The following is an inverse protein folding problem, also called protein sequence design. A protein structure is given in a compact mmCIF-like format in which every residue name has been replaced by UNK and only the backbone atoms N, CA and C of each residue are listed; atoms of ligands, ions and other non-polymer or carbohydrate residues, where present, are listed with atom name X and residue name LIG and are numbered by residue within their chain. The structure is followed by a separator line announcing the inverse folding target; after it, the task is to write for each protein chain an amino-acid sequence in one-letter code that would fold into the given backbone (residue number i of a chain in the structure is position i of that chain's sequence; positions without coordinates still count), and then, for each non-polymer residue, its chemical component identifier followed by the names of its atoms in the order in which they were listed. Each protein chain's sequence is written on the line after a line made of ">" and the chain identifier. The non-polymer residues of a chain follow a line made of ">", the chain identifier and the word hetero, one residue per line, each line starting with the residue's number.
data_IF_507785019871
#
_entry.id   IF_507785019871
#
_cell.length_a   1.000
_cell.length_b   1.000
_cell.length_c   1.000
_cell.angle_alpha   90.00
_cell.angle_beta   90.00
_cell.angle_gamma   90.00
#
_symmetry.space_group_name_H-M   'P 1'
#
loop_
_entity.id
_entity.type
_entity.pdbx_description
1 polymer ?
#
# COMPACT_ATOMS: atom_id res chain seq x y z
N UNK A 1 11.03 7.53 9.25
CA UNK A 1 11.67 8.29 8.02
C UNK A 1 12.51 7.04 7.02
N UNK A 2 13.68 7.13 7.91
CA UNK A 2 14.96 5.38 7.08
C UNK A 2 14.21 4.37 6.60
N UNK A 3 13.36 3.86 8.00
CA UNK A 3 12.67 2.55 7.77
C UNK A 3 11.66 2.72 7.16
N UNK A 4 10.88 3.72 6.88
CA UNK A 4 9.54 3.86 5.50
C UNK A 4 10.85 4.13 4.29
N UNK A 5 11.74 4.75 4.18
CA UNK A 5 12.52 4.80 3.00
C UNK A 5 13.14 3.27 1.90
N UNK A 6 13.62 2.56 3.23
CA UNK A 6 14.26 1.65 2.96
C UNK A 6 13.36 0.54 2.57
N UNK A 7 11.97 0.22 3.21
CA UNK A 7 10.69 -0.15 3.19
C UNK A 7 10.56 -0.20 1.35
N UNK A 8 10.06 1.13 1.26
CA UNK A 8 9.85 1.36 -0.38
C UNK A 8 11.16 1.49 -1.43
N UNK A 9 12.11 0.91 -0.89
CA UNK A 9 13.36 0.72 -1.70
C UNK A 9 13.27 -0.45 -2.17
N UNK A 10 12.81 -1.16 -0.72
CA UNK A 10 12.66 -2.70 -1.03
C UNK A 10 11.15 -3.23 -1.70
N UNK A 11 10.13 -2.74 -1.86
CA UNK A 11 9.13 -2.51 -2.72
C UNK A 11 9.31 -2.58 -4.28
N UNK A 12 10.09 -1.54 -4.46
CA UNK A 12 10.90 -1.31 -6.19
C UNK A 12 10.77 0.08 -6.18
N UNK A 13 10.31 0.84 -5.36
CA UNK A 13 10.36 2.52 -5.64
C UNK A 13 11.63 2.89 -5.78
N UNK A 14 11.89 3.77 -6.49
CA UNK A 14 13.35 5.15 -6.50
C UNK A 14 13.04 5.64 -5.09
N UNK A 15 13.73 5.60 -4.23
CA UNK A 15 14.08 6.68 -2.92
C UNK A 15 15.50 7.26 -3.16
N UNK A 16 15.82 8.61 -3.21
CA UNK A 16 16.84 8.98 -2.71
C UNK A 16 16.81 9.78 -1.52
N UNK A 17 17.69 10.27 -0.74
CA UNK A 17 17.84 10.83 0.54
C UNK A 17 19.01 10.94 1.85
N UNK A 18 18.79 11.56 2.45
CA UNK A 18 19.80 11.98 4.00
C UNK A 18 18.79 12.23 4.88
N UNK A 19 19.04 11.66 6.52
CA UNK A 19 18.26 11.69 7.57
C UNK A 19 19.66 11.99 8.68
N UNK A 20 19.28 12.93 9.25
CA UNK A 20 20.30 13.24 10.44
C UNK A 20 20.18 12.17 11.56
N UNK A 21 21.65 12.05 11.67
CA UNK A 21 21.37 10.93 12.99
C UNK A 21 22.31 11.86 14.18
N UNK A 22 21.85 12.41 15.28
CA UNK A 22 22.75 13.01 16.40
C UNK A 22 23.30 11.63 17.31
N UNK A 23 24.64 11.48 17.19
CA UNK A 23 25.25 10.60 18.12
C UNK A 23 25.75 11.15 19.71
N UNK A 24 25.65 10.60 20.29
CA UNK A 24 25.91 10.30 21.89
C UNK A 24 26.92 9.69 22.47
N UNK A 25 27.41 10.26 23.57
CA UNK A 25 28.52 9.66 24.18
C UNK A 25 27.84 8.64 25.16
N UNK A 26 28.52 8.10 26.11
CA UNK A 26 28.74 7.63 27.10
C UNK A 26 27.69 7.99 28.27
N UNK A 27 28.27 9.27 28.07
CA UNK A 27 27.36 10.64 28.85
C UNK A 27 25.86 10.77 28.72
N UNK A 28 25.85 10.20 27.75
CA UNK A 28 24.39 10.87 26.90
C UNK A 28 24.00 12.24 26.13
N UNK A 29 25.37 12.53 26.23
CA UNK A 29 25.11 13.99 25.75
C UNK A 29 25.50 14.18 24.32
N UNK A 30 25.07 15.00 23.62
CA UNK A 30 25.41 15.10 21.70
C UNK A 30 27.23 14.77 21.99
N UNK A 31 27.51 14.26 21.17
CA UNK A 31 28.80 13.92 20.92
C UNK A 31 29.19 14.37 19.51
N UNK A 32 28.17 14.46 18.59
CA UNK A 32 28.27 14.14 17.15
C UNK A 32 26.87 14.22 16.12
N UNK A 33 26.91 15.14 14.87
CA UNK A 33 25.74 14.75 14.34
C UNK A 33 25.84 14.66 12.79
N UNK A 34 25.67 13.52 12.24
CA UNK A 34 26.17 13.28 10.74
C UNK A 34 25.06 12.67 9.86
N UNK A 35 24.30 13.06 8.63
CA UNK A 35 23.68 12.61 7.88
C UNK A 35 24.24 10.90 7.28
N UNK A 36 23.28 10.53 6.96
CA UNK A 36 23.10 8.80 6.58
C UNK A 36 22.29 8.71 5.37
N UNK A 37 22.87 8.25 4.72
CA UNK A 37 21.96 8.11 3.40
C UNK A 37 20.75 6.76 3.94
N UNK A 38 19.72 7.36 3.28
CA UNK A 38 18.06 6.58 3.34
C UNK A 38 18.27 4.97 2.85
N UNK A 39 19.13 4.99 2.35
CA UNK A 39 19.73 3.54 1.14
C UNK A 39 20.57 2.49 1.73
N UNK A 40 21.63 3.62 1.46
CA UNK A 40 23.01 2.60 1.56
C UNK A 40 23.41 2.23 3.14
N UNK A 41 22.40 3.49 3.92
CA UNK A 41 23.25 3.77 5.38
C UNK A 41 24.50 4.62 5.59
N UNK A 42 25.22 4.69 4.14
CA UNK A 42 26.40 5.55 4.74
C UNK A 42 26.24 7.05 5.30
N UNK A 43 27.32 6.95 6.23
CA UNK A 43 27.56 8.07 7.68
C UNK A 43 28.37 8.84 6.47
N UNK A 44 27.66 10.41 6.14
CA UNK A 44 28.22 11.53 5.89
C UNK A 44 28.56 12.15 6.66
N UNK A 45 29.93 12.60 7.31
CA UNK A 45 30.09 13.50 8.34
C UNK A 45 29.94 14.89 7.54
N UNK A 46 29.47 15.29 8.51
CA UNK A 46 28.93 17.03 8.03
C UNK A 46 29.12 18.21 9.28
N UNK A 47 29.97 17.39 10.80
CA UNK A 47 30.07 18.55 11.56
C UNK A 47 32.02 18.64 11.50
N UNK A 48 32.12 19.32 11.65
CA UNK A 48 33.68 19.95 12.16
C UNK A 48 34.08 19.92 13.25
N UNK A 49 34.89 19.22 14.28
CA UNK A 49 35.16 19.51 15.39
C UNK A 49 36.06 20.53 15.72
N UNK A 50 36.07 21.50 16.03
CA UNK A 50 36.69 22.60 16.12
C UNK A 50 37.78 22.77 17.62
N UNK A 51 38.21 21.39 17.86
CA UNK A 51 39.66 21.12 18.89
C UNK A 51 39.13 21.18 20.50
N UNK A 52 39.94 20.38 20.92
CA UNK A 52 39.28 20.20 22.68
C UNK A 52 38.63 21.10 23.77
N UNK A 53 38.17 22.40 23.06
CA UNK A 53 37.81 23.42 24.08
C UNK A 53 36.00 23.67 23.36
N UNK A 54 35.52 23.21 22.28
CA UNK A 54 34.53 23.79 21.96
C UNK A 54 33.37 23.14 21.93
N UNK A 55 32.13 23.72 22.62
CA UNK A 55 30.76 23.36 23.20
C UNK A 55 30.31 23.25 21.94
N UNK A 56 30.23 23.72 20.94
CA UNK A 56 29.86 23.88 19.49
C UNK A 56 29.98 23.31 18.56
N UNK A 57 29.91 21.83 17.64
CA UNK A 57 30.02 21.80 16.31
C UNK A 57 29.57 22.54 15.29
N UNK A 58 30.60 22.95 14.64
CA UNK A 58 29.91 23.60 13.33
C UNK A 58 29.79 22.68 12.27
N UNK A 59 29.15 22.94 11.69
CA UNK A 59 28.65 22.50 10.17
C UNK A 59 29.63 22.67 9.11
N UNK A 60 29.94 21.35 8.66
CA UNK A 60 31.07 21.31 7.55
C UNK A 60 30.42 21.69 6.41
N UNK A 61 30.83 22.77 6.11
CA UNK A 61 29.77 23.41 4.92
C UNK A 61 30.45 22.37 3.43
N UNK A 62 31.70 22.03 3.45
CA UNK A 62 32.32 21.48 2.16
C UNK A 62 31.49 19.79 2.37
N UNK A 63 31.27 19.00 2.95
CA UNK A 63 30.39 18.36 3.67
C UNK A 63 29.35 18.26 3.17
N UNK A 64 28.16 19.16 3.74
CA UNK A 64 26.97 19.70 3.08
C UNK A 64 27.10 19.77 1.42
N UNK A 65 28.18 20.91 1.25
CA UNK A 65 27.96 20.71 -0.48
C UNK A 65 28.21 19.25 -1.69
N UNK A 66 29.15 18.40 -0.90
CA UNK A 66 29.14 17.02 -1.47
C UNK A 66 27.81 16.45 -1.64
N UNK A 67 27.24 16.57 -0.55
CA UNK A 67 25.88 15.70 -0.14
C UNK A 67 25.07 16.48 -0.99
N UNK A 68 25.21 17.96 -1.29
CA UNK A 68 24.08 18.28 -1.96
C UNK A 68 24.03 18.27 -3.45
N UNK A 69 25.08 17.76 -4.26
CA UNK A 69 25.27 17.57 -5.51
C UNK A 69 24.92 16.66 -5.78
N UNK A 70 25.24 15.85 -4.43
CA UNK A 70 24.81 14.23 -5.03
C UNK A 70 23.28 14.57 -4.91
N UNK A 71 22.66 14.73 -4.19
CA UNK A 71 21.11 14.40 -3.92
C UNK A 71 20.52 15.30 -5.68
N UNK A 72 20.91 16.72 -5.84
CA UNK A 72 20.27 17.09 -6.84
C UNK A 72 20.97 16.64 -8.32
N UNK A 73 22.00 15.86 -8.53
CA UNK A 73 22.15 14.65 -9.51
C UNK A 73 21.28 13.52 -9.36
N UNK A 74 21.40 12.36 -8.48
CA UNK A 74 19.76 11.86 -7.80
C UNK A 74 18.69 12.38 -8.67
N UNK A 75 18.35 13.49 -8.18
CA UNK A 75 16.69 14.27 -8.70
C UNK A 75 16.41 14.40 -9.87
N UNK A 76 17.58 14.67 -10.97
CA UNK A 76 17.82 13.99 -12.13
C UNK A 76 17.18 12.86 -12.76
N UNK A 77 16.86 12.00 -12.06
CA UNK A 77 16.86 10.65 -12.45
C UNK A 77 15.40 10.58 -11.75
N UNK A 78 14.42 11.61 -11.72
CA UNK A 78 12.91 11.58 -11.08
C UNK A 78 12.88 10.46 -10.17
N UNK A 79 13.18 10.73 -8.85
CA UNK A 79 12.82 8.97 -8.14
C UNK A 79 11.34 9.41 -7.58
N UNK A 80 10.74 8.15 -6.66
CA UNK A 80 9.58 8.67 -6.64
C UNK A 80 9.50 9.36 -5.20
N UNK A 81 10.31 9.59 -4.15
CA UNK A 81 10.64 9.58 -3.02
C UNK A 81 11.91 10.70 -2.83
N UNK A 82 11.82 11.87 -2.53
CA UNK A 82 12.97 12.50 -1.63
C UNK A 82 12.44 12.40 -0.27
N UNK A 83 13.67 12.10 0.83
CA UNK A 83 13.87 12.04 1.32
C UNK A 83 14.92 12.57 2.79
N UNK A 84 14.53 14.26 3.31
CA UNK A 84 15.30 14.95 3.70
C UNK A 84 15.15 15.39 5.51
N UNK A 85 15.95 15.37 6.25
CA UNK A 85 16.09 15.24 7.24
C UNK A 85 15.20 16.08 8.07
N UNK A 86 15.49 17.46 7.80
CA UNK A 86 14.43 18.98 7.90
C UNK A 86 14.90 19.77 7.60
N UNK A 87 13.96 20.48 7.24
CA UNK A 87 13.64 21.93 7.13
C UNK A 87 14.00 22.46 8.35
N UNK A 88 14.78 23.35 8.20
CA UNK A 88 14.91 24.80 9.69
C UNK A 88 15.59 25.55 9.28
N UNK A 89 16.04 26.37 9.95
CA UNK A 89 16.70 27.61 10.31
C UNK A 89 17.54 28.19 8.71
N UNK A 90 18.62 26.74 8.59
CA UNK A 90 19.30 27.03 7.53
C UNK A 90 18.81 27.17 6.51
N UNK A 91 17.64 26.42 6.11
CA UNK A 91 16.82 26.52 5.06
C UNK A 91 15.64 27.34 4.75
N UNK A 92 15.53 27.93 5.75
CA UNK A 92 14.81 29.09 5.74
C UNK A 92 15.39 30.06 5.66
N UNK A 93 16.97 30.54 5.92
CA UNK A 93 17.22 31.39 5.64
C UNK A 93 18.17 31.57 4.09
N UNK A 94 18.12 30.32 3.13
CA UNK A 94 18.11 30.56 1.82
C UNK A 94 19.63 29.64 1.88
N UNK A 95 19.76 28.51 2.69
CA UNK A 95 20.86 27.64 3.09
C UNK A 95 20.72 26.05 3.47
N UNK A 96 21.56 25.30 3.05
CA UNK A 96 21.13 23.53 3.66
C UNK A 96 20.66 23.47 2.67
N UNK A 97 19.79 22.54 2.66
CA UNK A 97 19.12 21.16 1.33
C UNK A 97 18.10 22.17 0.71
N UNK A 98 18.02 23.77 1.23
CA UNK A 98 16.67 24.83 -0.33
C UNK A 98 16.83 24.04 -1.35
N UNK A 99 17.66 23.93 -2.01
CA UNK A 99 17.89 24.00 -3.26
C UNK A 99 17.40 22.80 -3.90
N UNK A 100 17.68 21.39 -2.83
CA UNK A 100 16.87 20.38 -3.03
C UNK A 100 15.45 19.68 -3.46
N UNK A 101 15.03 20.91 -1.71
CA UNK A 101 13.58 21.01 -2.01
C UNK A 101 12.74 21.97 -2.97
N UNK A 102 13.61 22.74 -3.38
CA UNK A 102 13.36 23.18 -4.40
C UNK A 102 13.16 22.74 -6.13
N UNK A 103 14.29 22.14 -6.45
CA UNK A 103 14.09 21.24 -7.40
C UNK A 103 13.18 19.90 -7.47
N UNK A 104 13.17 19.21 -6.27
CA UNK A 104 11.76 18.67 -6.10
C UNK A 104 10.65 18.30 -6.09
N UNK A 105 10.25 19.88 -5.42
CA UNK A 105 8.94 20.72 -6.23
C UNK A 105 8.75 20.71 -7.03
N UNK A 106 10.03 21.35 -8.31
CA UNK A 106 9.69 21.59 -9.44
C UNK A 106 9.59 20.30 -10.61
N UNK A 107 9.97 19.53 -9.88
CA UNK A 107 9.87 18.02 -10.61
C UNK A 107 8.44 17.49 -9.92
N UNK A 108 8.07 18.36 -9.45
CA UNK A 108 7.02 17.35 -8.59
C UNK A 108 6.83 16.06 -7.56
N UNK A 109 7.94 15.56 -7.46
CA UNK A 109 8.72 14.71 -6.34
C UNK A 109 8.73 14.66 -5.27
N UNK A 110 7.52 14.23 -4.67
CA UNK A 110 7.07 14.01 -3.48
C UNK A 110 8.33 14.11 -2.18
N UNK A 111 7.88 15.02 -1.18
CA UNK A 111 9.04 14.92 0.23
C UNK A 111 8.76 15.04 1.17
N UNK A 112 9.42 13.73 1.75
CA UNK A 112 9.22 13.32 3.12
C UNK A 112 10.39 14.35 4.11
N UNK A 113 10.29 15.10 4.57
CA UNK A 113 11.20 16.35 5.38
C UNK A 113 10.46 16.07 7.07
N UNK A 114 10.80 16.54 8.27
CA UNK A 114 10.70 17.11 9.59
C UNK A 114 10.52 18.24 9.66
N UNK A 115 9.61 19.22 10.05
CA UNK A 115 9.41 20.63 10.20
C UNK A 115 9.46 20.93 11.86
N UNK A 116 10.47 21.34 12.14
CA UNK A 116 10.10 22.29 13.84
C UNK A 116 9.51 22.89 14.16
N UNK A 117 8.69 23.19 15.04
CA UNK A 117 7.47 24.39 15.13
C UNK A 117 7.77 25.58 15.14
N UNK A 118 9.00 25.58 15.41
CA UNK A 118 9.28 27.15 14.98
C UNK A 118 9.73 27.53 13.22
N UNK A 119 10.04 26.56 12.51
CA UNK A 119 10.14 26.69 11.37
C UNK A 119 9.21 26.49 10.52
N UNK A 120 7.71 26.29 11.05
CA UNK A 120 6.62 25.66 10.26
C UNK A 120 6.14 27.10 9.59
N UNK A 121 5.81 28.13 10.03
CA UNK A 121 5.60 29.62 9.37
C UNK A 121 6.53 29.94 7.96
N UNK A 122 7.50 29.43 8.10
CA UNK A 122 8.77 30.19 7.05
C UNK A 122 8.34 28.58 6.07
N UNK A 123 8.26 27.32 6.90
CA UNK A 123 7.67 26.03 5.21
C UNK A 123 6.62 26.22 4.57
N UNK A 124 5.60 26.81 5.63
CA UNK A 124 4.78 27.52 4.70
C UNK A 124 4.48 27.95 3.84
N UNK A 125 5.21 29.19 3.96
CA UNK A 125 5.98 30.32 2.87
C UNK A 125 6.69 29.90 1.68
N UNK A 126 7.69 28.81 2.54
CA UNK A 126 8.56 28.21 1.16
C UNK A 126 7.87 27.09 0.24
N UNK A 127 6.63 26.66 0.76
CA UNK A 127 5.92 25.10 0.11
C UNK A 127 4.74 26.44 -0.58
N UNK A 128 4.77 27.37 -0.13
CA UNK A 128 3.11 28.28 -0.63
C UNK A 128 2.07 27.49 0.02
N UNK A 129 2.04 27.12 0.96
CA UNK A 129 0.62 26.28 1.81
C UNK A 129 0.89 24.88 1.02
N UNK A 130 1.78 24.47 0.13
CA UNK A 130 1.57 23.24 -0.52
C UNK A 130 2.25 22.03 0.02
N UNK A 131 1.79 21.38 1.37
CA UNK A 131 2.19 20.31 2.03
C UNK A 131 1.15 19.76 2.67
N UNK A 132 1.39 18.05 3.37
CA UNK A 132 0.36 17.55 4.29
C UNK A 132 1.74 17.24 6.00
N UNK A 133 0.54 17.95 6.94
CA UNK A 133 1.36 17.47 8.16
C UNK A 133 1.11 16.40 8.77
N UNK A 134 2.45 15.49 9.10
CA UNK A 134 1.85 13.85 9.36
C UNK A 134 2.25 13.70 10.65
N UNK A 135 1.24 13.20 11.13
CA UNK A 135 1.62 12.39 12.84
C UNK A 135 3.42 11.72 12.57
N UNK A 136 4.45 11.58 13.64
CA UNK A 136 5.17 10.89 13.63
C UNK A 136 5.44 9.09 13.25
N UNK A 137 4.59 8.89 12.68
CA UNK A 137 4.22 7.15 12.94
C UNK A 137 4.07 6.90 11.78
N UNK A 138 4.37 5.37 11.87
CA UNK A 138 4.69 4.39 10.26
C UNK A 138 3.21 4.38 9.44
N UNK A 139 2.18 4.67 10.34
CA UNK A 139 1.06 4.40 9.76
C UNK A 139 0.40 5.39 8.78
N UNK A 140 0.77 6.57 9.22
CA UNK A 140 0.84 8.00 8.65
C UNK A 140 1.08 8.39 7.92
N UNK A 141 2.27 7.45 7.31
CA UNK A 141 3.48 7.52 6.19
C UNK A 141 2.80 7.09 5.06
N UNK A 142 2.34 5.11 5.28
CA UNK A 142 1.84 4.75 4.44
C UNK A 142 0.87 5.35 4.10
N UNK A 143 -0.34 5.76 4.72
CA UNK A 143 -1.67 6.30 4.38
C UNK A 143 -1.16 7.30 3.44
N UNK A 144 -0.34 8.64 3.62
CA UNK A 144 0.00 9.35 3.19
C UNK A 144 0.93 8.97 1.36
N UNK A 145 1.27 7.73 1.50
CA UNK A 145 2.21 7.28 0.57
C UNK A 145 1.06 6.63 -1.04
N UNK A 146 0.44 6.05 -0.05
CA UNK A 146 -0.55 4.61 -0.83
C UNK A 146 -1.99 5.32 -1.48
N UNK A 147 -2.04 6.45 -0.76
CA UNK A 147 -2.96 7.74 -1.79
C UNK A 147 -2.78 7.68 -3.08
N UNK A 148 -1.55 7.58 -3.89
CA UNK A 148 -0.71 7.87 -4.83
C UNK A 148 -0.65 6.68 -5.72
N UNK A 149 -0.02 5.38 -4.86
CA UNK A 149 1.32 4.33 -4.76
C UNK A 149 0.68 3.47 -4.55
N UNK A 150 -0.74 3.16 -3.98
CA UNK A 150 -1.09 1.86 -3.90
C UNK A 150 -0.88 1.09 -4.97
N UNK A 151 -1.64 0.70 -5.70
CA UNK A 151 -1.96 0.31 -6.97
C UNK A 151 -0.93 0.08 -8.06
N UNK A 152 0.10 1.02 -7.66
CA UNK A 152 1.31 0.37 -8.50
C UNK A 152 2.72 -0.13 -7.50
N UNK A 153 2.43 -0.11 -6.41
CA UNK A 153 2.93 -1.15 -5.64
C UNK A 153 2.73 -2.38 -5.52
N UNK A 154 1.43 -2.65 -5.69
CA UNK A 154 0.26 -4.06 -5.82
C UNK A 154 0.90 -4.22 -7.25
N UNK A 155 0.82 -3.99 -8.23
CA UNK A 155 1.44 -3.97 -9.53
C UNK A 155 2.92 -4.76 -9.36
N UNK A 156 3.57 -3.97 -8.70
CA UNK A 156 4.86 -4.49 -8.51
C UNK A 156 5.51 -5.15 -7.84
N UNK A 157 3.93 -5.84 -7.34
CA UNK A 157 4.45 -7.10 -6.16
C UNK A 157 4.72 -8.55 -6.55
N UNK A 158 4.70 -8.70 -7.62
CA UNK A 158 5.07 -10.01 -8.76
C UNK A 158 6.21 -9.84 -9.19
N UNK A 159 7.47 -10.56 -8.43
CA UNK A 159 8.80 -10.79 -9.18
C UNK A 159 8.39 -12.06 -10.60
N UNK A 160 10.09 -11.96 -10.88
CA UNK A 160 10.06 -13.00 -11.96
C UNK A 160 9.31 -14.59 -11.56
N UNK A 161 9.39 -14.67 -10.34
CA UNK A 161 9.02 -16.13 -10.05
C UNK A 161 8.04 -16.59 -10.14
N UNK A 162 6.89 -15.72 -10.32
CA UNK A 162 5.52 -15.93 -10.38
C UNK A 162 5.41 -16.26 -11.86
N UNK A 163 6.34 -16.54 -12.49
CA UNK A 163 5.90 -16.98 -14.13
C UNK A 163 5.51 -16.27 -14.84
N UNK A 164 5.01 -17.10 -15.84
CA UNK A 164 3.86 -16.69 -16.87
C UNK A 164 2.17 -17.59 -16.48
N UNK A 165 1.82 -17.29 -17.43
CA UNK A 165 0.28 -17.32 -17.63
C UNK A 165 -0.09 -18.82 -17.73
N UNK A 166 -0.36 -19.85 -17.39
CA UNK A 166 -0.26 -21.22 -17.55
C UNK A 166 -1.82 -21.33 -18.88
N UNK A 167 -2.32 -21.13 -18.09
CA UNK A 167 -3.69 -21.19 -18.57
C UNK A 167 -5.01 -20.02 -18.16
N UNK A 168 -6.02 -20.26 -18.27
CA UNK A 168 -6.91 -18.57 -18.49
C UNK A 168 -8.22 -19.01 -19.22
N UNK A 169 -9.14 -18.62 -18.35
CA UNK A 169 -10.73 -18.61 -18.93
C UNK A 169 -11.51 -17.38 -18.08
N UNK A 170 -12.01 -16.94 -19.90
CA UNK A 170 -12.53 -15.83 -20.03
C UNK A 170 -13.99 -16.51 -19.74
N UNK A 171 -14.97 -16.10 -18.61
CA UNK A 171 -16.33 -15.64 -18.67
C UNK A 171 -16.99 -14.32 -18.72
N UNK A 172 -18.10 -13.72 -18.69
CA UNK A 172 -18.42 -12.94 -18.92
C UNK A 172 -18.63 -11.89 -17.37
N UNK A 173 -18.49 -12.26 -16.77
CA UNK A 173 -18.23 -11.85 -14.85
C UNK A 173 -17.08 -11.62 -14.32
N UNK A 174 -16.38 -13.23 -15.12
CA UNK A 174 -14.90 -13.76 -14.18
C UNK A 174 -14.04 -13.68 -15.06
N UNK A 175 -12.62 -13.37 -14.81
CA UNK A 175 -11.54 -13.88 -15.14
C UNK A 175 -11.26 -14.73 -13.94
N UNK A 176 -10.27 -15.91 -14.49
CA UNK A 176 -9.48 -16.58 -14.37
C UNK A 176 -8.62 -17.09 -14.85
N UNK A 177 -7.66 -17.23 -14.05
CA UNK A 177 -5.59 -17.39 -14.82
C UNK A 177 -5.07 -18.35 -13.72
N UNK A 178 -4.64 -19.07 -13.75
CA UNK A 178 -3.20 -20.24 -13.55
C UNK A 178 -1.67 -19.39 -13.87
N UNK A 179 -1.06 -19.21 -12.96
CA UNK A 179 -0.07 -19.09 -12.25
C UNK A 179 1.31 -19.89 -11.74
N UNK A 180 2.05 -19.34 -11.43
CA UNK A 180 3.11 -20.84 -11.04
C UNK A 180 2.78 -21.17 -9.42
N UNK A 181 2.22 -19.93 -8.86
CA UNK A 181 1.56 -20.06 -7.20
C UNK A 181 0.48 -20.49 -7.04
N UNK A 182 -0.55 -20.54 -8.18
CA UNK A 182 -2.17 -21.08 -7.85
C UNK A 182 -2.75 -20.61 -8.90
N UNK A 183 -3.80 -20.91 -8.66
CA UNK A 183 -4.95 -19.94 -9.23
C UNK A 183 -5.60 -18.35 -8.64
N UNK A 184 -5.64 -17.77 -9.60
CA UNK A 184 -6.35 -16.67 -8.99
C UNK A 184 -7.74 -16.14 -10.04
N UNK A 185 -8.87 -15.39 -9.38
CA UNK A 185 -10.20 -14.87 -9.98
C UNK A 185 -10.05 -13.58 -9.67
N UNK A 186 -10.95 -13.04 -10.63
CA UNK A 186 -11.11 -11.40 -10.49
C UNK A 186 -12.34 -11.24 -11.52
N UNK A 187 -13.45 -10.32 -10.52
CA UNK A 187 -14.57 -10.51 -11.39
C UNK A 187 -14.65 -9.19 -13.02
N UNK A 188 -15.08 -8.70 -13.95
CA UNK A 188 -15.08 -8.29 -14.95
C UNK A 188 -15.67 -7.21 -13.77
N UNK A 189 -15.08 -5.92 -13.97
CA UNK A 189 -16.15 -4.31 -13.74
C UNK A 189 -17.11 -4.56 -14.25
N UNK A 190 -18.70 -3.78 -13.72
CA UNK A 190 -19.60 -3.83 -14.65
C UNK A 190 -19.57 -3.13 -15.11
N UNK A 191 -18.81 -1.75 -15.33
CA UNK A 191 -18.54 -0.88 -16.10
C UNK A 191 -17.98 -1.39 -17.59
N UNK A 192 -17.60 -2.08 -17.45
CA UNK A 192 -16.89 -3.26 -18.73
C UNK A 192 -18.12 -3.14 -19.78
N UNK A 193 -19.39 -3.38 -19.21
CA UNK A 193 -20.06 -3.52 -20.61
C UNK A 193 -20.87 -2.33 -21.02
N UNK A 194 -19.81 -1.05 -20.67
CA UNK A 194 -20.48 0.48 -20.69
C UNK A 194 -19.37 0.69 -22.15
N UNK A 195 -17.98 0.18 -22.22
CA UNK A 195 -16.92 0.04 -22.93
C UNK A 195 -17.55 -0.19 -24.12
N UNK A 196 -16.91 -0.09 -25.96
CA UNK A 196 -16.83 -0.93 -26.72
C UNK A 196 -15.59 -1.49 -26.90
N UNK A 197 -14.69 -1.81 -25.58
CA UNK A 197 -13.82 -2.73 -25.90
C UNK A 197 -14.19 -4.39 -25.67
N UNK A 198 -13.93 -5.36 -26.70
CA UNK A 198 -13.84 -6.57 -26.88
C UNK A 198 -13.15 -7.15 -26.13
N UNK A 199 -14.05 -7.82 -25.58
CA UNK A 199 -12.82 -8.99 -23.96
C UNK A 199 -11.46 -9.43 -24.93
N UNK A 200 -10.29 -8.86 -24.36
CA UNK A 200 -9.08 -9.45 -25.05
C UNK A 200 -9.15 -11.01 -24.92
N UNK A 201 -7.80 -11.80 -25.91
CA UNK A 201 -7.67 -12.70 -25.67
C UNK A 201 -7.28 -13.39 -24.97
N UNK A 202 -7.52 -14.23 -24.05
CA UNK A 202 -6.71 -14.77 -22.50
C UNK A 202 -5.10 -15.06 -23.01
N UNK A 203 -4.54 -14.65 -21.78
CA UNK A 203 -2.97 -14.04 -21.11
C UNK A 203 -2.31 -15.19 -21.54
N UNK A 204 -2.54 -16.11 -21.93
CA UNK A 204 -1.69 -17.32 -21.65
C UNK A 204 -0.23 -17.15 -22.72
N UNK A 205 0.45 -17.17 -21.96
CA UNK A 205 1.94 -17.28 -22.30
C UNK A 205 2.22 -15.97 -22.03
N UNK A 206 1.76 -14.85 -21.59
CA UNK A 206 2.37 -14.01 -20.97
C UNK A 206 2.96 -13.69 -19.38
N UNK A 207 3.96 -12.80 -19.19
CA UNK A 207 4.60 -12.89 -17.81
C UNK A 207 3.78 -12.10 -17.24
N UNK A 208 3.90 -13.13 -15.48
CA UNK A 208 2.50 -12.56 -14.63
C UNK A 208 2.69 -11.52 -14.29
N UNK A 209 3.73 -10.61 -14.45
CA UNK A 209 4.30 -9.14 -14.19
C UNK A 209 3.40 -8.03 -15.07
N UNK A 210 3.87 -9.19 -16.46
CA UNK A 210 3.03 -8.00 -17.19
C UNK A 210 1.59 -7.51 -17.25
N UNK A 211 0.93 -9.04 -16.94
CA UNK A 211 -0.62 -8.97 -16.92
C UNK A 211 -0.62 -8.37 -15.88
N UNK A 212 -0.36 -8.16 -14.70
CA UNK A 212 -0.78 -7.60 -13.20
C UNK A 212 -0.43 -5.66 -13.76
N UNK A 213 0.45 -5.30 -14.35
CA UNK A 213 0.59 -3.64 -14.78
C UNK A 213 -0.68 -3.46 -15.36
N UNK A 214 -1.36 -3.96 -15.72
CA UNK A 214 -2.49 -3.80 -16.10
C UNK A 214 -3.07 -3.35 -15.37
N UNK A 215 -3.30 -3.65 -13.79
CA UNK A 215 -3.72 -2.66 -13.10
C UNK A 215 -4.15 -1.13 -13.20
N UNK A 216 -2.74 -0.57 -13.92
CA UNK A 216 -2.34 0.72 -14.14
C UNK A 216 -2.58 1.43 -15.19
N UNK A 217 -3.39 0.08 -16.47
CA UNK A 217 -4.04 0.33 -17.78
C UNK A 217 -5.69 0.65 -17.47
N UNK A 218 -6.07 1.69 -17.98
CA UNK A 218 -7.19 2.64 -18.09
C UNK A 218 -8.43 1.74 -18.53
N UNK A 219 -8.11 0.15 -18.67
CA UNK A 219 -9.04 -0.79 -19.44
C UNK A 219 -10.03 -1.62 -18.34
N UNK A 220 -11.27 -1.65 -17.75
CA UNK A 220 -11.67 -2.94 -17.39
C UNK A 220 -11.12 -3.99 -17.16
N UNK A 221 -10.76 -4.39 -18.86
CA UNK A 221 -10.06 -5.54 -18.68
C UNK A 221 -9.06 -6.32 -18.38
N UNK A 222 -7.93 -5.14 -18.44
CA UNK A 222 -7.06 -4.95 -17.96
C UNK A 222 -6.72 -5.05 -16.54
N UNK A 223 -7.71 -4.15 -16.11
CA UNK A 223 -7.45 -4.41 -14.43
C UNK A 223 -8.14 -6.28 -13.89
N UNK A 224 -9.11 -6.03 -14.51
CA UNK A 224 -9.47 -7.62 -14.33
C UNK A 224 -8.21 -8.89 -14.26
N UNK A 225 -7.98 -8.79 -15.54
CA UNK A 225 -6.74 -9.71 -15.79
C UNK A 225 -5.18 -9.54 -14.87
N UNK A 226 -5.10 -8.22 -14.83
CA UNK A 226 -4.07 -7.78 -13.05
C UNK A 226 -4.75 -8.54 -12.51
N UNK A 227 -5.69 -8.24 -11.28
CA UNK A 227 -6.28 -8.75 -10.19
C UNK A 227 -6.42 -10.12 -9.96
N UNK A 228 -6.72 -10.63 -11.09
CA UNK A 228 -6.46 -12.54 -11.52
C UNK A 228 -4.81 -12.63 -11.37
N UNK A 229 -4.01 -11.84 -11.61
CA UNK A 229 -2.81 -12.01 -11.71
C UNK A 229 -2.31 -12.23 -10.33
N UNK A 230 -2.75 -10.83 -9.47
CA UNK A 230 -2.10 -10.80 -8.30
C UNK A 230 -2.59 -11.74 -7.53
N UNK A 231 -3.73 -12.87 -7.62
CA UNK A 231 -4.61 -12.77 -6.91
C UNK A 231 -3.72 -14.34 -6.46
N UNK A 232 -3.69 -14.91 -8.02
CA UNK A 232 -2.83 -15.99 -8.40
C UNK A 232 -1.38 -16.04 -7.82
N UNK A 233 -0.35 -14.60 -8.03
CA UNK A 233 0.81 -14.67 -7.76
C UNK A 233 1.09 -15.26 -6.41
N UNK A 234 0.38 -14.06 -5.70
CA UNK A 234 0.25 -14.69 -4.09
C UNK A 234 -1.21 -15.52 -3.54
N UNK A 235 -1.48 -16.65 -4.43
CA UNK A 235 -2.23 -17.89 -4.22
C UNK A 235 -2.01 -18.66 -3.02
N UNK A 236 -0.22 -18.55 -2.41
CA UNK A 236 -0.41 -19.27 -1.27
C UNK A 236 -0.40 -18.61 0.40
N UNK A 237 -0.33 -17.11 0.06
CA UNK A 237 -0.87 -16.63 1.24
C UNK A 237 -1.77 -16.77 2.11
N UNK A 238 -2.22 -15.93 3.05
CA UNK A 238 -2.63 -16.33 4.46
C UNK A 238 -2.96 -17.63 4.66
N UNK A 239 -3.93 -18.03 5.61
CA UNK A 239 -4.11 -18.82 6.68
C UNK A 239 -5.47 -19.82 5.87
N UNK A 240 -5.95 -20.83 5.78
CA UNK A 240 -7.29 -21.38 5.86
C UNK A 240 -8.38 -20.93 6.92
N UNK A 241 -9.00 -20.33 6.61
CA UNK A 241 -10.35 -20.04 7.63
C UNK A 241 -10.71 -20.72 8.45
N UNK A 242 -10.57 -22.55 8.03
CA UNK A 242 -11.25 -23.80 8.42
C UNK A 242 -10.30 -24.30 9.41
N UNK A 243 -9.01 -23.97 10.11
CA UNK A 243 -8.44 -23.59 11.00
C UNK A 243 -8.72 -22.67 12.08
N UNK A 244 -9.47 -23.25 13.55
CA UNK A 244 -9.80 -22.31 14.30
C UNK A 244 -8.41 -21.14 15.45
N UNK A 245 -8.69 -20.45 14.62
CA UNK A 245 -7.32 -19.17 15.28
C UNK A 245 -8.32 -18.52 16.51
N UNK A 246 -8.42 -18.87 16.93
CA UNK A 246 -9.04 -17.95 18.60
C UNK A 246 -11.05 -17.82 18.10
N UNK A 247 -11.33 -18.89 18.65
CA UNK A 247 -13.18 -17.93 18.77
C UNK A 247 -13.96 -17.75 17.84
N UNK A 248 -13.79 -19.06 17.20
CA UNK A 248 -15.64 -19.05 15.99
C UNK A 248 -16.04 -19.98 17.24
N UNK A 249 -16.96 -19.49 17.81
CA UNK A 249 -17.78 -20.23 18.46
C UNK A 249 -19.58 -20.29 17.76
N UNK A 250 -19.46 -21.19 17.83
CA UNK A 250 -20.86 -21.93 17.38
C UNK A 250 -22.39 -20.98 16.89
N UNK A 251 -22.72 -20.58 16.04
CA UNK A 251 -24.38 -20.71 15.31
C UNK A 251 -24.58 -21.13 14.14
N UNK A 252 -24.38 -22.38 14.23
CA UNK A 252 -25.11 -22.93 13.18
C UNK A 252 -26.48 -22.68 13.18
N UNK A 253 -27.18 -21.39 13.16
CA UNK A 253 -28.89 -21.38 13.23
C UNK A 253 -29.44 -21.20 11.33
N UNK A 254 -30.29 -22.32 10.85
CA UNK A 254 -30.36 -22.24 9.45
C UNK A 254 -31.47 -21.33 9.14
N UNK A 255 -31.92 -20.43 10.10
CA UNK A 255 -32.82 -19.37 9.90
C UNK A 255 -32.23 -17.88 9.41
N UNK A 256 -30.85 -17.90 9.72
CA UNK A 256 -30.00 -16.74 9.53
C UNK A 256 -28.83 -17.17 8.68
N UNK A 257 -28.75 -16.98 7.82
CA UNK A 257 -27.49 -17.26 6.75
C UNK A 257 -26.58 -16.10 6.65
N UNK A 258 -25.84 -16.00 8.07
CA UNK A 258 -24.53 -15.15 8.38
C UNK A 258 -23.27 -16.30 8.65
N UNK A 259 -22.11 -16.30 8.42
CA UNK A 259 -21.01 -16.50 8.73
C UNK A 259 -20.36 -15.40 9.25
N UNK A 260 -20.16 -15.50 10.37
CA UNK A 260 -19.10 -13.91 11.16
C UNK A 260 -17.70 -14.51 11.04
N UNK A 261 -17.21 -13.61 10.26
CA UNK A 261 -15.55 -13.30 10.33
C UNK A 261 -15.09 -12.18 11.87
N UNK A 262 -14.76 -13.26 12.98
CA UNK A 262 -14.16 -12.43 14.19
C UNK A 262 -12.61 -11.90 13.67
N UNK A 263 -12.07 -11.00 13.42
CA UNK A 263 -10.81 -10.38 13.35
C UNK A 263 -10.47 -10.38 14.89
N UNK A 264 -9.69 -11.17 15.56
CA UNK A 264 -8.95 -10.83 16.98
C UNK A 264 -7.52 -10.34 16.53
N UNK A 265 -7.37 -8.52 16.43
CA UNK A 265 -5.95 -8.15 16.97
C UNK A 265 -5.57 -8.50 17.98
N UNK A 266 -4.50 -9.11 18.17
CA UNK A 266 -3.73 -9.18 19.71
C UNK A 266 -3.33 -8.17 20.11
N UNK A 267 -2.96 -7.00 19.87
CA UNK A 267 -2.62 -5.90 20.40
C UNK A 267 -3.65 -4.70 20.77
N UNK A 268 -4.90 -4.94 20.45
CA UNK A 268 -6.49 -3.96 21.24
C UNK A 268 -7.35 -5.25 21.55
N UNK A 269 -7.01 -4.62 23.00
CA UNK A 269 -8.03 -5.51 24.17
C UNK A 269 -9.32 -5.92 23.42
N UNK A 270 -9.92 -7.49 23.07
CA UNK A 270 -10.60 -8.12 22.65
C UNK A 270 -11.96 -7.86 22.00
N UNK A 271 -11.57 -6.57 21.41
CA UNK A 271 -12.89 -6.20 20.48
C UNK A 271 -13.05 -7.01 19.48
N UNK A 272 -14.17 -8.44 19.36
CA UNK A 272 -14.56 -8.82 18.26
C UNK A 272 -15.34 -8.02 17.22
N UNK A 273 -15.29 -7.86 16.45
CA UNK A 273 -15.28 -7.25 15.22
C UNK A 273 -15.98 -8.27 14.55
N UNK A 274 -17.43 -8.52 14.67
CA UNK A 274 -18.36 -9.64 13.87
C UNK A 274 -18.37 -8.81 12.23
N UNK A 275 -18.15 -9.47 11.31
CA UNK A 275 -18.34 -8.73 10.03
C UNK A 275 -19.66 -10.17 9.88
N UNK A 276 -20.54 -10.34 8.97
CA UNK A 276 -21.76 -10.76 8.69
C UNK A 276 -20.90 -10.96 7.49
N UNK A 277 -20.96 -12.40 6.77
CA UNK A 277 -20.35 -12.71 5.24
C UNK A 277 -21.74 -12.27 4.76
N UNK A 278 -23.22 -12.27 4.90
CA UNK A 278 -23.82 -11.84 4.16
C UNK A 278 -23.77 -10.04 4.02
N UNK A 279 -23.01 -9.31 5.01
CA UNK A 279 -23.00 -8.00 4.91
C UNK A 279 -22.02 -7.63 4.12
N UNK A 280 -20.84 -8.56 3.39
CA UNK A 280 -20.17 -8.30 2.17
C UNK A 280 -20.65 -8.13 1.24
N UNK A 281 -22.21 -8.53 1.05
CA UNK A 281 -23.47 -8.37 0.10
C UNK A 281 -24.02 -7.10 0.23
N UNK A 282 -23.82 -6.88 1.20
CA UNK A 282 -24.80 -5.06 1.20
C UNK A 282 -23.84 -4.21 0.78
N UNK A 283 -24.95 -3.86 -0.53
CA UNK A 283 -24.64 -2.89 -1.64
C UNK A 283 -25.13 -1.40 -0.57
N UNK A 284 -24.47 -0.62 0.29
CA UNK A 284 -25.07 0.32 0.73
C UNK A 284 -25.60 1.49 -0.27
N UNK A 285 -26.16 2.10 -0.26
CA UNK A 285 -26.83 2.53 -1.26
C UNK A 285 -25.75 4.21 -1.54
N UNK A 286 -26.04 3.76 -2.84
CA UNK A 286 -24.82 5.09 -3.62
C UNK A 286 -24.77 6.57 -2.88
N UNK A 287 -25.86 6.82 -2.42
CA UNK A 287 -25.71 8.24 -1.80
C UNK A 287 -24.87 8.28 -0.34
N UNK A 288 -24.74 7.01 0.11
CA UNK A 288 -24.14 6.92 1.23
C UNK A 288 -22.67 6.75 1.12
N UNK A 289 -22.36 6.47 0.04
CA UNK A 289 -21.44 5.69 -0.34
C UNK A 289 -20.36 6.99 -0.84
N UNK A 290 -21.25 8.05 -1.04
CA UNK A 290 -20.79 9.20 -2.32
C UNK A 290 -20.48 10.50 -0.47
N UNK A 291 -21.45 9.83 0.40
CA UNK A 291 -20.83 10.92 1.62
C UNK A 291 -20.15 10.62 2.53
N UNK A 292 -19.34 12.03 2.69
CA UNK A 292 -18.02 11.90 3.91
C UNK A 292 -17.74 11.91 4.89
N UNK A 293 -18.87 11.53 5.26
CA UNK A 293 -19.18 11.86 6.87
C UNK A 293 -19.21 10.39 7.87
N UNK A 294 -19.78 9.29 7.23
CA UNK A 294 -19.71 7.73 8.00
C UNK A 294 -18.62 7.06 8.09
N UNK A 295 -18.09 7.33 6.55
CA UNK A 295 -16.44 6.53 6.69
C UNK A 295 -15.61 6.95 7.98
N UNK A 296 -15.11 8.07 8.53
CA UNK A 296 -14.30 8.53 9.17
C UNK A 296 -15.07 8.43 11.09
N UNK A 297 -16.11 8.15 10.48
CA UNK A 297 -17.26 7.49 12.11
C UNK A 297 -17.07 5.85 12.21
N UNK A 298 -16.73 5.05 11.59
CA UNK A 298 -17.19 3.81 11.39
C UNK A 298 -16.18 3.35 12.25
N UNK A 299 -16.15 2.36 13.58
CA UNK A 299 -15.50 1.55 14.15
C UNK A 299 -14.66 0.52 13.08
N UNK A 300 -15.60 -0.01 12.34
CA UNK A 300 -15.00 -1.46 11.40
C UNK A 300 -15.94 -0.87 10.16
N UNK A 301 -14.90 -1.22 9.11
CA UNK A 301 -15.13 -1.10 7.56
C UNK A 301 -14.68 -2.85 6.91
N UNK A 302 -15.55 -2.99 6.19
CA UNK A 302 -15.49 -4.03 5.29
C UNK A 302 -15.79 -3.28 3.82
N UNK A 303 -14.85 -3.66 3.01
CA UNK A 303 -14.34 -3.10 1.90
C UNK A 303 -14.31 -4.28 0.36
N UNK A 304 -15.10 -4.20 -0.36
CA UNK A 304 -14.75 -5.51 -1.52
C UNK A 304 -13.88 -5.36 -2.39
N UNK A 305 -13.38 -6.28 -2.70
CA UNK A 305 -12.41 -6.89 -3.82
C UNK A 305 -12.05 -5.75 -4.98
N UNK A 306 -13.25 -5.65 -5.78
CA UNK A 306 -13.50 -4.59 -6.81
C UNK A 306 -13.12 -2.92 -6.75
N UNK A 307 -13.16 -3.30 -5.14
CA UNK A 307 -12.34 -1.43 -4.67
C UNK A 307 -11.18 -1.62 -5.43
N UNK A 308 -10.75 -2.61 -5.80
CA UNK A 308 -9.33 -1.98 -6.35
C UNK A 308 -8.96 -2.16 -7.82
N UNK A 309 -10.22 -3.11 -8.32
CA UNK A 309 -10.19 -2.94 -10.24
C UNK A 309 -10.53 -1.40 -10.60
N UNK A 310 -11.65 -1.01 -9.54
CA UNK A 310 -12.73 0.80 -9.22
C UNK A 310 -11.29 1.56 -9.67
N UNK A 311 -10.25 0.93 -8.60
CA UNK A 311 -9.36 2.05 -8.06
C UNK A 311 -9.84 2.98 -7.35
N UNK A 312 -10.90 2.80 -6.30
CA UNK A 312 -11.32 3.49 -5.55
C UNK A 312 -10.72 3.33 -4.20
N UNK A 313 -10.21 2.16 -4.14
CA UNK A 313 -9.39 1.72 -2.51
C UNK A 313 -9.14 2.61 -1.82
N UNK A 314 -7.77 3.05 -2.61
CA UNK A 314 -7.07 4.51 -1.79
C UNK A 314 -7.60 5.39 -1.53
N UNK A 315 -8.72 5.53 -2.41
CA UNK A 315 -9.92 7.39 -1.96
C UNK A 315 -10.15 6.84 -0.58
N UNK A 316 -10.86 5.23 -0.46
CA UNK A 316 -11.82 5.12 0.57
C UNK A 316 -11.07 4.84 1.86
N UNK A 317 -9.40 4.43 1.96
CA UNK A 317 -8.57 3.96 2.50
C UNK A 317 -8.39 5.81 3.28
N UNK A 318 -8.41 6.84 2.17
CA UNK A 318 -8.02 8.15 3.01
C UNK A 318 -9.09 8.91 3.68
N UNK A 319 -10.47 7.89 3.65
CA UNK A 319 -11.55 8.74 4.53
C UNK A 319 -11.76 7.93 6.05
N UNK A 320 -11.19 6.95 6.18
CA UNK A 320 -11.20 5.94 7.09
C UNK A 320 -10.55 6.76 8.28
N UNK A 321 -11.12 6.57 9.40
CA UNK A 321 -10.28 6.94 10.45
C UNK A 321 -9.18 5.70 10.64
N UNK A 322 -7.79 6.60 11.11
CA UNK A 322 -6.60 5.29 11.50
C UNK A 322 -6.72 4.27 12.45
N UNK A 323 -8.11 4.60 13.62
CA UNK A 323 -8.55 3.85 14.68
C UNK A 323 -9.28 2.79 14.02
N UNK A 324 -10.16 2.92 13.01
CA UNK A 324 -10.76 1.98 12.40
C UNK A 324 -10.30 0.88 11.96
N UNK A 325 -10.94 -0.49 12.10
CA UNK A 325 -10.85 -1.71 11.92
C UNK A 325 -11.25 -2.25 10.32
N UNK A 326 -10.00 -1.96 9.65
CA UNK A 326 -10.57 -2.23 7.91
C UNK A 326 -10.33 -3.66 7.03
N UNK A 327 -11.35 -4.22 6.32
CA UNK A 327 -11.06 -5.31 5.99
C UNK A 327 -11.42 -5.41 4.60
N UNK A 328 -10.48 -5.67 3.53
CA UNK A 328 -10.58 -5.88 2.37
C UNK A 328 -11.09 -7.88 2.67
N UNK A 329 -12.32 -7.94 1.94
CA UNK A 329 -12.65 -8.81 1.56
C UNK A 329 -13.04 -9.37 -0.18
N UNK A 330 -12.95 -10.59 -0.41
CA UNK A 330 -13.88 -11.40 -1.48
C UNK A 330 -13.29 -12.28 -2.16
N UNK A 331 -13.52 -12.72 -3.38
CA UNK A 331 -12.47 -13.87 -3.76
C UNK A 331 -11.39 -13.29 -5.26
N UNK A 332 -11.38 -12.07 -5.06
CA UNK A 332 -10.66 -11.06 -5.70
C UNK A 332 -9.44 -10.91 -5.02
N UNK A 333 -9.52 -10.63 -3.73
CA UNK A 333 -8.47 -10.31 -2.52
C UNK A 333 -7.19 -10.85 -2.80
N UNK A 334 -5.88 -10.22 -3.42
CA UNK A 334 -4.98 -10.59 -3.27
C UNK A 334 -3.97 -10.78 -1.76
N UNK A 335 -3.78 -12.07 -1.33
CA UNK A 335 -3.20 -12.31 -0.05
C UNK A 335 -1.79 -11.63 0.16
N UNK A 336 -1.48 -10.46 0.59
CA UNK A 336 -0.21 -9.75 0.55
C UNK A 336 0.02 -8.87 1.67
N UNK A 337 1.26 -9.28 2.18
CA UNK A 337 1.38 -8.57 3.42
C UNK A 337 1.40 -6.66 3.37
N UNK A 338 1.81 -6.83 1.81
CA UNK A 338 1.58 -4.97 1.45
C UNK A 338 0.52 -4.17 1.30
N UNK A 339 -0.80 -4.59 1.22
CA UNK A 339 -2.04 -3.89 1.19
C UNK A 339 -2.09 -4.19 2.61
N UNK A 340 -1.59 -4.82 3.78
CA UNK A 340 -2.11 -4.42 5.14
C UNK A 340 -0.89 -3.08 5.95
N UNK A 341 -0.03 -2.95 5.24
CA UNK A 341 0.78 -1.57 5.11
C UNK A 341 0.14 -0.22 4.78
N UNK A 342 -0.85 -0.42 3.99
CA UNK A 342 -1.99 0.40 4.01
C UNK A 342 -2.80 0.70 4.53
N UNK A 343 -2.87 0.18 6.33
CA UNK A 343 -4.45 0.63 6.76
C UNK A 343 -4.94 -0.18 6.93
N UNK A 344 -4.67 -1.34 6.46
CA UNK A 344 -5.57 -2.69 5.93
C UNK A 344 -5.47 -4.00 7.68
N UNK A 345 -6.79 -3.35 8.31
CA UNK A 345 -6.46 -4.30 9.21
C UNK A 345 -6.45 -6.26 8.96
N UNK A 346 -7.04 -6.52 7.86
CA UNK A 346 -6.94 -7.62 7.32
C UNK A 346 -7.95 -7.86 6.17
N UNK A 347 -7.22 -9.23 5.42
CA UNK A 347 -7.73 -9.48 3.72
C UNK A 347 -8.09 -10.86 4.47
N UNK A 348 -9.25 -10.79 3.30
CA UNK A 348 -10.07 -12.43 3.23
C UNK A 348 -10.03 -12.84 1.80
N UNK A 349 -9.31 -13.65 1.41
CA UNK A 349 -9.79 -13.88 -0.50
C UNK A 349 -9.98 -15.39 -0.44
N UNK A 350 -9.73 -15.91 -1.05
CA UNK A 350 -10.05 -17.41 -1.72
C UNK A 350 -8.58 -18.01 -2.28
N UNK A 351 -8.92 -19.60 -2.40
CA UNK A 351 -7.79 -20.64 -2.93
C UNK A 351 -8.66 -21.19 -3.44
N UNK A 352 -8.44 -21.43 -4.88
CA UNK A 352 -9.23 -22.25 -5.55
C UNK A 352 -8.87 -23.73 -4.97
N UNK A 353 -10.32 -24.84 -5.23
CA UNK A 353 -9.75 -26.37 -4.73
C UNK A 353 -9.79 -26.90 -5.55
N UNK A 354 -10.91 -26.77 -6.54
CA UNK A 354 -11.34 -27.22 -7.73
C UNK A 354 -11.18 -26.48 -8.70
N UNK A 355 -10.34 -26.28 -10.02
CA UNK A 355 -10.25 -25.55 -10.93
C UNK A 355 -11.11 -26.25 -12.08
N UNK A 356 -11.43 -26.96 -11.81
CA UNK A 356 -12.21 -27.36 -13.01
C UNK A 356 -13.73 -26.96 -13.00
N UNK A 357 -14.63 -27.58 -11.77
CA UNK A 357 -15.41 -27.01 -11.73
C UNK A 357 -15.62 -25.86 -12.12
N UNK A 358 -14.90 -25.05 -10.81
CA UNK A 358 -15.13 -23.25 -11.18
C UNK A 358 -14.64 -22.89 -12.61
N UNK A 359 -13.67 -23.51 -13.40
CA UNK A 359 -13.86 -23.09 -14.82
C UNK A 359 -15.06 -23.11 -15.51
N UNK A 360 -15.82 -24.47 -15.11
CA UNK A 360 -17.42 -24.94 -16.02
C UNK A 360 -18.05 -23.89 -15.10
N UNK A 361 -18.15 -23.45 -14.17
CA UNK A 361 -19.24 -22.60 -13.72
C UNK A 361 -18.96 -21.18 -14.32
N UNK A 362 -18.15 -20.65 -14.37
CA UNK A 362 -17.39 -19.54 -14.92
C UNK A 362 -17.91 -19.30 -16.56
N UNK A 363 -17.78 -20.50 -17.27
CA UNK A 363 -18.14 -20.42 -18.71
C UNK A 363 -19.80 -20.79 -18.39
N UNK A 364 -20.34 -21.60 -17.76
CA UNK A 364 -21.62 -21.41 -17.92
C UNK A 364 -22.30 -20.09 -17.18
N UNK A 365 -21.59 -19.25 -17.28
CA UNK A 365 -22.39 -18.17 -16.57
C UNK A 365 -22.71 -17.45 -15.25
N UNK A 366 -21.96 -18.26 -14.35
CA UNK A 366 -21.70 -17.23 -13.11
C UNK A 366 -21.29 -16.33 -13.01
N UNK A 367 -22.08 -15.68 -12.48
CA UNK A 367 -22.63 -13.94 -12.38
C UNK A 367 -22.29 -13.49 -10.84
N UNK A 368 -22.54 -14.25 -9.83
CA UNK A 368 -22.14 -13.86 -8.29
C UNK A 368 -21.03 -14.84 -7.40
N UNK A 369 -20.04 -13.77 -6.94
CA UNK A 369 -19.50 -14.52 -5.61
C UNK A 369 -19.92 -15.84 -5.45
N UNK A 370 -21.21 -15.97 -5.25
CA UNK A 370 -22.00 -17.51 -4.34
C UNK A 370 -21.94 -18.88 -5.53
N UNK A 371 -21.75 -18.15 -6.86
CA UNK A 371 -21.91 -19.01 -7.70
C UNK A 371 -20.62 -20.20 -8.07
N UNK A 372 -19.53 -19.67 -7.06
CA UNK A 372 -18.28 -19.79 -7.51
C UNK A 372 -17.50 -20.64 -5.95
N UNK A 373 -18.76 -20.18 -4.72
CA UNK A 373 -17.82 -20.42 -3.20
C UNK A 373 -17.70 -21.86 -2.88
N UNK A 374 -18.39 -22.73 -3.68
CA UNK A 374 -18.27 -24.22 -3.37
C UNK A 374 -17.16 -24.56 -4.01
N UNK A 375 -16.27 -23.66 -5.17
CA UNK A 375 -14.82 -24.68 -5.47
C UNK A 375 -13.19 -24.00 -4.79
N UNK A 376 -14.05 -22.97 -3.87
CA UNK A 376 -13.20 -22.63 -3.27
C UNK A 376 -12.89 -22.60 -2.02
N UNK A 377 -11.95 -22.33 -1.48
CA UNK A 377 -11.61 -22.31 0.11
C UNK A 377 -11.38 -20.35 0.64
N UNK A 378 -12.26 -20.26 1.60
CA UNK A 378 -11.35 -18.71 2.15
C UNK A 378 -10.10 -18.84 2.86
N UNK A 379 -9.37 -17.67 2.90
CA UNK A 379 -8.05 -17.90 3.27
C UNK A 379 -8.25 -16.16 4.02
N UNK A 380 -7.60 -15.78 5.10
CA UNK A 380 -7.12 -15.13 5.84
C UNK A 380 -5.74 -14.51 5.80
N UNK A 381 -5.57 -13.27 5.90
CA UNK A 381 -4.49 -12.40 6.54
C UNK A 381 -4.44 -11.23 6.89
N UNK A 382 -3.88 -11.48 8.36
CA UNK A 382 -4.32 -10.49 9.42
C UNK A 382 -2.83 -10.14 9.55
N UNK A 383 -2.68 -8.24 10.14
CA UNK A 383 -1.61 -7.49 10.29
C UNK A 383 -1.31 -8.80 11.95
#
# INVERSE_FOLDING_TARGET
>A
MADFARTLHQRGFSVVGVVQQTLRGEDGRKSDMVLVDVISGDRLSVSQRLGSGSQSCTLDEQAVCSVSGRLLSALEQQPDLLVLSKFAHLEAEGRGFRAEFATAASGRIPVLTTVPSDSVEAWMDFTGGRGVLLPPDLDALWQWWGAAHLLADLAGSLSGEAGTVRQAVLGRHWVMLEGACGWGLAPVPAYAAMTTDAPPPPAVGMAMQDVAAGLMCGSPWGAAWALAALVAGHGKGGMPLDEPYGGVADAHDPARSSATVNILSATVQNSLVTVPVGALAMSLPQALVSSPWWLPAAAAVALPAAALAERSLPALLGQVSPESCVVLAGLAVPLTPRLLSYGLSALIGAEIHDPGGCAQAIRAGASDERDLLPFVRLRVLAR
#
